data_IF_884817893387
#
_entry.id   IF_884817893387
#
_cell.length_a   1.000
_cell.length_b   1.000
_cell.length_c   1.000
_cell.angle_alpha   90.00
_cell.angle_beta   90.00
_cell.angle_gamma   90.00
#
_symmetry.space_group_name_H-M   'P 1'
#
loop_
_entity.id
_entity.type
_entity.pdbx_description
1 polymer ?
#
# COMPACT_ATOMS: atom_id res chain seq x y z
N UNK A 1 71.41 39.63 29.21
CA UNK A 1 70.56 39.46 28.22
C UNK A 1 69.97 38.13 28.14
N UNK A 2 68.53 38.06 29.14
CA UNK A 2 67.61 36.79 29.23
C UNK A 2 66.45 36.77 28.09
N UNK A 3 66.63 35.86 26.93
CA UNK A 3 65.47 35.92 26.27
C UNK A 3 64.27 35.23 26.87
N UNK A 4 63.35 35.85 27.40
CA UNK A 4 61.94 34.50 27.79
C UNK A 4 61.25 34.53 26.45
N UNK A 5 61.17 33.52 25.96
CA UNK A 5 60.10 32.64 25.28
C UNK A 5 59.04 32.17 25.40
N UNK A 6 57.88 33.10 25.07
CA UNK A 6 56.03 32.58 25.71
C UNK A 6 55.65 31.76 24.71
N UNK A 7 54.89 30.86 25.39
CA UNK A 7 54.89 29.62 24.58
C UNK A 7 53.20 29.93 24.59
N UNK A 8 52.96 30.28 23.40
CA UNK A 8 51.21 29.95 23.05
C UNK A 8 50.89 28.97 22.89
N UNK A 9 49.83 27.99 23.93
CA UNK A 9 48.95 27.18 24.00
C UNK A 9 47.59 27.13 23.19
N UNK A 10 47.44 26.52 21.94
CA UNK A 10 46.82 26.74 20.93
C UNK A 10 45.83 25.60 21.34
N UNK A 11 44.25 26.27 22.16
CA UNK A 11 43.00 25.12 22.80
C UNK A 11 42.46 24.85 21.38
N UNK A 12 42.67 23.93 20.41
CA UNK A 12 41.59 23.38 19.33
C UNK A 12 40.49 23.01 20.01
N UNK A 13 39.18 23.79 20.05
CA UNK A 13 37.96 23.49 20.46
C UNK A 13 37.26 22.67 19.55
N UNK A 14 37.15 21.16 19.87
CA UNK A 14 36.80 20.23 19.50
C UNK A 14 35.35 20.65 19.26
N UNK A 15 34.61 20.98 18.26
CA UNK A 15 33.23 21.24 17.76
C UNK A 15 32.68 19.62 17.42
N UNK A 16 32.20 18.83 18.31
CA UNK A 16 31.10 17.84 18.50
C UNK A 16 29.66 18.34 17.59
N UNK A 17 29.84 18.53 16.23
CA UNK A 17 28.29 18.61 15.44
C UNK A 17 28.10 17.68 15.60
N UNK A 18 27.38 17.22 16.58
CA UNK A 18 25.97 15.97 16.72
C UNK A 18 24.99 16.02 15.49
N UNK A 19 25.76 14.97 14.78
CA UNK A 19 25.13 15.13 13.59
C UNK A 19 23.44 14.93 13.91
N UNK A 20 22.34 14.86 13.26
CA UNK A 20 20.92 15.37 13.54
C UNK A 20 20.45 13.16 13.09
N UNK A 21 20.31 12.93 14.55
CA UNK A 21 19.92 11.14 14.71
C UNK A 21 19.29 11.16 12.93
N UNK A 22 19.68 10.42 12.32
CA UNK A 22 19.20 10.39 11.20
C UNK A 22 17.52 9.26 11.62
N UNK A 23 16.53 10.17 11.17
CA UNK A 23 15.06 9.58 11.85
C UNK A 23 14.87 8.29 10.70
N UNK A 24 15.13 7.26 11.76
CA UNK A 24 14.40 5.95 11.14
C UNK A 24 13.46 5.90 10.35
N UNK A 25 13.34 4.89 9.44
CA UNK A 25 12.10 4.35 8.23
C UNK A 25 11.30 3.51 8.95
N UNK A 26 10.69 4.01 9.20
CA UNK A 26 8.78 3.06 10.15
C UNK A 26 7.81 2.87 8.66
N UNK A 27 8.09 1.28 9.09
CA UNK A 27 6.81 1.14 8.41
C UNK A 27 5.20 0.81 9.18
N UNK A 28 3.90 0.82 8.59
CA UNK A 28 2.44 0.68 9.66
C UNK A 28 2.04 0.21 8.86
N UNK A 29 0.88 -0.52 9.24
CA UNK A 29 0.04 -0.86 8.78
C UNK A 29 -1.00 -0.67 8.98
N UNK A 30 -2.28 -1.19 8.53
CA UNK A 30 -3.65 -0.35 8.78
C UNK A 30 -4.64 -1.50 7.80
N UNK A 31 -5.96 -1.31 8.71
CA UNK A 31 -6.86 -2.28 7.96
C UNK A 31 -8.19 -1.40 7.56
N UNK A 32 -8.61 -0.97 6.30
CA UNK A 32 -9.68 -0.23 6.59
C UNK A 32 -11.17 -0.83 6.25
N UNK A 33 -10.91 -2.10 7.53
CA UNK A 33 -12.22 -3.14 7.86
C UNK A 33 -11.72 -4.40 6.87
N UNK A 34 -12.58 -5.47 7.42
CA UNK A 34 -12.99 -6.83 6.90
C UNK A 34 -13.96 -7.13 6.24
N UNK A 35 -13.10 -8.27 4.99
CA UNK A 35 -13.99 -8.37 4.20
C UNK A 35 -14.41 -10.09 4.68
N UNK A 36 -15.94 -10.63 4.12
CA UNK A 36 -16.35 -11.38 4.49
C UNK A 36 -17.24 -11.86 5.87
N UNK A 37 -17.32 -12.85 6.10
CA UNK A 37 -17.15 -14.43 6.06
C UNK A 37 -17.57 -14.74 4.39
N UNK A 38 -16.82 -15.18 3.67
CA UNK A 38 -16.74 -15.90 2.31
C UNK A 38 -16.34 -17.08 2.16
N UNK A 39 -16.55 -18.10 1.17
CA UNK A 39 -15.85 -19.32 0.84
C UNK A 39 -14.52 -18.76 0.09
N UNK A 40 -13.39 -19.51 0.36
CA UNK A 40 -11.54 -19.14 0.07
C UNK A 40 -11.59 -19.70 -2.02
N UNK A 41 -13.23 -20.35 -2.21
CA UNK A 41 -13.06 -20.78 -3.64
C UNK A 41 -13.24 -19.45 -4.58
N UNK A 42 -14.55 -18.79 -3.76
CA UNK A 42 -14.90 -17.36 -4.45
C UNK A 42 -13.97 -16.42 -4.48
N UNK A 43 -12.11 -16.52 -4.16
CA UNK A 43 -11.11 -15.86 -4.01
C UNK A 43 -10.18 -16.21 -5.08
N UNK A 44 -10.23 -17.97 -4.46
CA UNK A 44 -9.31 -18.99 -5.14
C UNK A 44 -9.71 -19.75 -6.05
N UNK A 45 -10.24 -19.73 -7.25
CA UNK A 45 -11.30 -21.25 -7.46
C UNK A 45 -10.60 -22.11 -7.37
N UNK A 46 -9.69 -22.71 -7.45
CA UNK A 46 -8.60 -23.84 -7.60
C UNK A 46 -8.45 -24.52 -6.08
N UNK A 47 -8.60 -23.93 -4.82
CA UNK A 47 -8.09 -23.84 -3.54
C UNK A 47 -9.40 -25.19 -3.20
N UNK A 48 -8.06 -26.54 -3.16
CA UNK A 48 -8.92 -27.61 -2.73
C UNK A 48 -10.15 -28.14 -1.91
N UNK A 49 -10.37 -27.14 -1.01
CA UNK A 49 -11.07 -27.33 0.11
C UNK A 49 -11.85 -26.04 0.70
N UNK A 50 -13.24 -25.89 0.38
CA UNK A 50 -14.08 -24.94 1.17
C UNK A 50 -14.05 -24.74 2.51
N UNK A 51 -13.58 -23.51 2.36
CA UNK A 51 -13.68 -22.98 4.09
C UNK A 51 -13.48 -21.32 3.93
N UNK A 52 -14.54 -21.06 4.94
CA UNK A 52 -14.85 -19.63 4.65
C UNK A 52 -13.83 -19.11 5.49
N UNK A 53 -13.31 -18.09 4.95
CA UNK A 53 -12.30 -16.57 5.29
C UNK A 53 -12.92 -15.49 5.32
N UNK A 54 -12.00 -14.60 6.24
CA UNK A 54 -12.61 -13.28 6.45
C UNK A 54 -11.18 -12.58 6.18
N UNK A 55 -11.06 -11.63 5.70
CA UNK A 55 -9.61 -11.14 5.01
C UNK A 55 -9.81 -9.64 5.87
N UNK A 56 -8.38 -9.10 6.09
CA UNK A 56 -8.19 -7.66 6.29
C UNK A 56 -8.01 -6.91 5.09
N UNK A 57 -8.36 -5.66 4.75
CA UNK A 57 -7.96 -4.69 3.89
C UNK A 57 -7.21 -3.74 3.90
N UNK A 58 -5.91 -4.25 3.78
CA UNK A 58 -4.71 -3.67 3.98
C UNK A 58 -4.19 -2.48 3.64
N UNK A 59 -3.92 -1.20 4.21
CA UNK A 59 -3.40 0.02 4.05
C UNK A 59 -1.68 0.16 4.72
N UNK A 60 -0.58 1.07 4.26
CA UNK A 60 0.57 1.13 5.05
C UNK A 60 0.87 2.59 4.69
N UNK A 61 1.31 3.28 6.16
CA UNK A 61 1.72 4.17 5.74
C UNK A 61 3.57 4.06 6.44
N UNK A 62 4.37 4.40 5.65
CA UNK A 62 6.10 5.10 5.40
C UNK A 62 6.58 5.96 6.16
N UNK A 63 6.71 6.15 6.92
CA UNK A 63 7.68 7.21 7.46
C UNK A 63 9.10 7.27 7.21
N UNK A 64 9.26 8.22 6.17
CA UNK A 64 11.04 7.82 5.17
C UNK A 64 10.95 9.10 6.04
N UNK A 65 12.86 9.67 5.96
CA UNK A 65 13.05 11.01 6.42
C UNK A 65 12.89 12.42 5.58
N UNK A 66 12.86 11.71 4.12
CA UNK A 66 12.03 12.39 3.24
C UNK A 66 10.73 12.75 2.94
N UNK A 67 9.85 12.31 3.81
CA UNK A 67 8.41 12.49 3.99
C UNK A 67 7.70 11.14 3.84
N UNK A 68 6.29 11.35 3.94
CA UNK A 68 5.34 10.71 4.46
C UNK A 68 4.90 9.60 3.17
N UNK A 69 4.77 8.62 3.07
CA UNK A 69 3.71 7.93 1.84
C UNK A 69 2.99 7.16 2.37
N UNK A 70 2.28 7.15 1.95
CA UNK A 70 0.73 6.11 2.21
C UNK A 70 0.79 5.38 1.15
N UNK A 71 1.23 3.81 1.45
CA UNK A 71 0.47 2.67 0.20
C UNK A 71 -1.08 2.47 0.13
N UNK A 72 -1.52 2.45 -0.75
CA UNK A 72 -3.26 2.41 -0.50
C UNK A 72 -3.76 3.07 0.32
N UNK A 73 -5.21 3.33 0.05
CA UNK A 73 -6.15 4.24 0.58
C UNK A 73 -7.32 3.48 1.19
N UNK A 74 -7.40 2.16 0.95
CA UNK A 74 -8.48 1.54 1.77
C UNK A 74 -9.91 1.82 1.04
N UNK A 75 -10.41 0.57 1.56
CA UNK A 75 -12.13 1.13 1.44
C UNK A 75 -12.74 2.77 1.57
N UNK A 76 -13.38 2.86 0.72
CA UNK A 76 -14.16 4.01 0.49
C UNK A 76 -14.72 4.27 2.07
N UNK A 77 -14.85 6.06 2.79
CA UNK A 77 -15.59 6.42 3.86
C UNK A 77 -16.76 6.58 3.38
N UNK A 78 -17.30 6.36 2.51
CA UNK A 78 -18.66 6.35 1.89
C UNK A 78 -19.57 4.99 1.92
N UNK A 79 -18.39 3.71 2.63
CA UNK A 79 -19.45 2.79 2.60
C UNK A 79 -19.32 2.30 4.24
N UNK A 80 -18.74 3.14 5.17
CA UNK A 80 -19.25 2.98 6.69
C UNK A 80 -19.94 2.54 7.36
N UNK A 81 -20.09 2.23 8.24
CA UNK A 81 -20.93 1.79 9.55
C UNK A 81 -22.00 1.42 9.23
N UNK A 82 -22.36 1.09 7.67
CA UNK A 82 -23.93 -0.01 7.26
C UNK A 82 -23.54 -0.55 6.05
N UNK A 83 -24.30 -1.78 6.04
CA UNK A 83 -24.63 -2.01 4.71
C UNK A 83 -25.36 -0.97 3.69
N UNK A 84 -26.28 -0.22 3.96
CA UNK A 84 -27.10 0.71 3.18
C UNK A 84 -26.00 1.79 2.34
N UNK A 85 -25.17 1.84 3.28
CA UNK A 85 -23.98 2.90 3.14
C UNK A 85 -23.59 2.37 2.11
N UNK A 86 -23.04 0.51 2.23
CA UNK A 86 -22.35 -0.34 1.20
C UNK A 86 -23.08 0.03 -0.28
N UNK A 87 -23.96 -0.35 -0.13
CA UNK A 87 -25.35 -0.48 -1.17
C UNK A 87 -25.86 0.42 -2.10
N UNK A 88 -25.72 1.48 -1.32
CA UNK A 88 -25.51 3.19 -1.94
C UNK A 88 -24.51 3.19 -2.57
N UNK A 89 -23.37 2.87 -2.43
CA UNK A 89 -21.87 3.81 -3.11
C UNK A 89 -21.18 2.50 -3.87
N UNK A 90 -20.62 1.35 -3.75
CA UNK A 90 -20.58 0.20 -4.26
C UNK A 90 -21.68 -0.38 -5.43
N UNK A 91 -22.89 -0.37 -4.61
CA UNK A 91 -23.96 -1.30 -5.65
C UNK A 91 -24.30 -2.47 -4.97
N UNK A 92 -25.47 -3.18 -4.77
CA UNK A 92 -25.81 -4.21 -3.80
C UNK A 92 -24.50 -5.43 -4.05
N UNK A 93 -24.68 -5.94 -5.61
CA UNK A 93 -23.86 -7.14 -5.59
C UNK A 93 -22.49 -6.88 -4.71
N UNK A 94 -21.53 -6.26 -5.00
CA UNK A 94 -20.65 -6.08 -4.49
C UNK A 94 -20.25 -5.99 -2.59
N UNK A 95 -21.74 -5.18 -2.42
CA UNK A 95 -21.85 -5.66 -0.88
C UNK A 95 -21.77 -6.86 -0.92
N UNK A 96 -23.14 -7.74 -1.05
CA UNK A 96 -23.38 -9.07 -0.74
C UNK A 96 -22.29 -9.91 -0.83
N UNK A 97 -21.71 -9.98 -2.28
CA UNK A 97 -20.34 -10.44 -2.32
C UNK A 97 -19.52 -10.34 -0.94
N UNK A 98 -18.51 -9.17 -0.94
CA UNK A 98 -17.41 -8.70 0.21
C UNK A 98 -17.93 -9.05 1.38
N UNK A 99 -19.31 -8.37 1.86
CA UNK A 99 -19.81 -8.20 2.88
C UNK A 99 -18.77 -7.00 3.87
N UNK A 100 -18.36 -5.83 3.35
CA UNK A 100 -17.44 -5.08 3.87
C UNK A 100 -18.02 -4.79 5.46
N UNK A 101 -17.18 -4.92 6.68
CA UNK A 101 -17.02 -4.75 7.68
C UNK A 101 -16.17 -3.72 8.02
N UNK A 102 -16.36 -1.95 7.80
CA UNK A 102 -15.62 -1.21 7.91
C UNK A 102 -16.33 -0.10 9.11
N UNK A 103 -15.76 0.42 10.15
CA UNK A 103 -15.87 1.64 10.97
C UNK A 103 -15.51 2.93 9.97
N UNK A 104 -16.17 3.99 10.75
CA UNK A 104 -15.47 4.86 10.70
C UNK A 104 -14.14 5.43 11.07
N UNK A 105 -13.76 4.48 12.07
CA UNK A 105 -12.49 4.76 12.48
C UNK A 105 -11.50 3.98 12.03
N UNK A 106 -11.70 2.96 11.36
CA UNK A 106 -10.91 1.90 10.27
C UNK A 106 -10.40 3.03 8.69
N UNK A 107 -11.01 3.74 8.13
CA UNK A 107 -10.48 5.11 7.58
C UNK A 107 -9.25 5.21 7.54
N UNK A 108 -8.73 5.26 6.55
CA UNK A 108 -7.36 6.04 5.85
C UNK A 108 -6.82 7.19 7.39
N UNK A 109 -7.38 8.48 6.96
CA UNK A 109 -7.43 9.47 7.68
C UNK A 109 -7.51 9.48 9.17
N UNK A 110 -8.68 8.43 9.65
CA UNK A 110 -8.58 8.04 11.29
C UNK A 110 -7.31 7.13 11.62
N UNK A 111 -6.83 6.62 10.56
CA UNK A 111 -5.49 5.27 11.07
C UNK A 111 -4.34 6.25 11.28
N UNK A 112 -3.98 7.51 9.91
CA UNK A 112 -3.31 8.60 10.41
C UNK A 112 -2.97 9.22 11.58
N UNK A 113 -4.71 9.85 11.71
CA UNK A 113 -4.68 10.05 13.31
C UNK A 113 -3.97 9.61 14.23
N UNK A 114 -3.79 8.43 14.58
CA UNK A 114 -3.67 7.31 15.40
C UNK A 114 -1.85 7.89 15.51
N UNK A 115 -1.56 8.39 14.33
CA UNK A 115 -0.04 8.37 14.04
C UNK A 115 0.42 9.50 14.27
N UNK A 116 -0.21 10.22 14.81
CA UNK A 116 0.04 11.99 15.08
C UNK A 116 -0.08 12.73 13.53
N UNK A 117 -0.37 12.13 12.49
CA UNK A 117 -0.20 12.51 11.03
C UNK A 117 -1.32 13.32 10.46
N UNK A 118 -1.57 14.16 9.96
CA UNK A 118 -2.74 14.90 8.78
C UNK A 118 -2.62 14.04 7.44
N UNK A 119 -3.49 14.14 6.85
CA UNK A 119 -3.62 13.87 4.97
C UNK A 119 -2.73 14.85 5.01
N UNK A 120 -2.65 16.31 5.07
CA UNK A 120 -1.88 17.24 4.34
C UNK A 120 -0.44 16.90 4.45
N UNK A 121 -0.13 16.06 5.75
CA UNK A 121 1.56 16.10 5.73
C UNK A 121 1.72 14.55 5.13
N UNK A 122 0.91 14.22 4.16
CA UNK A 122 1.31 13.24 3.06
C UNK A 122 2.13 13.95 2.46
N UNK A 123 3.09 13.05 1.72
CA UNK A 123 3.81 13.73 0.78
C UNK A 123 3.47 13.16 -0.77
N UNK A 124 3.68 11.52 -0.58
CA UNK A 124 2.79 10.74 -1.65
C UNK A 124 2.01 9.51 -1.32
N UNK A 125 1.11 9.64 -2.60
CA UNK A 125 0.44 8.02 -2.17
C UNK A 125 0.69 7.67 -2.88
N UNK A 126 0.91 6.36 -3.10
CA UNK A 126 1.49 5.28 -3.67
C UNK A 126 0.31 4.29 -4.04
N UNK A 127 -0.83 4.13 -4.73
CA UNK A 127 -1.86 3.08 -5.28
C UNK A 127 -1.23 2.17 -5.99
N UNK A 128 -1.19 0.77 -5.63
CA UNK A 128 -0.97 -0.41 -6.07
C UNK A 128 -1.91 -0.95 -7.55
N UNK A 129 -3.22 -0.09 -7.22
CA UNK A 129 -3.89 -0.57 -8.33
C UNK A 129 -5.35 0.18 -8.14
N UNK A 130 -6.50 0.21 -8.85
CA UNK A 130 -7.64 1.46 -8.69
C UNK A 130 -8.60 0.42 -8.62
N UNK A 131 -8.48 -0.77 -7.64
CA UNK A 131 -9.92 -0.94 -7.06
C UNK A 131 -10.46 -0.82 -5.98
N UNK A 132 -11.28 -1.19 -5.96
CA UNK A 132 -12.43 -0.05 -4.47
C UNK A 132 -11.51 -0.61 -3.19
N UNK A 133 -11.15 -1.44 -2.86
CA UNK A 133 -10.75 -1.79 -1.60
C UNK A 133 -9.12 -1.20 -1.13
N UNK A 134 -8.56 -0.68 -2.43
CA UNK A 134 -7.02 -0.02 -2.78
C UNK A 134 -7.03 1.59 -2.89
N UNK A 135 -8.07 2.13 -3.93
CA UNK A 135 -8.12 3.45 -4.29
C UNK A 135 -9.11 4.16 -3.47
N UNK A 136 -10.13 3.60 -2.70
CA UNK A 136 -11.12 4.43 -1.84
C UNK A 136 -11.12 5.51 -1.56
N UNK A 137 -10.25 6.12 -0.89
CA UNK A 137 -9.60 7.36 -0.49
C UNK A 137 -9.26 8.00 -0.86
N UNK A 138 -8.81 8.13 -1.92
CA UNK A 138 -7.54 9.02 -2.79
C UNK A 138 -7.89 10.72 -2.99
N UNK A 139 -9.18 10.86 -2.77
CA UNK A 139 -9.63 12.26 -2.74
C UNK A 139 -9.72 12.94 -1.65
N UNK A 140 -9.08 12.09 -0.36
CA UNK A 140 -8.76 12.43 0.60
C UNK A 140 -7.45 13.43 1.01
N UNK A 141 -6.47 12.89 -0.63
CA UNK A 141 -4.81 13.65 -0.20
C UNK A 141 -4.70 14.19 -1.34
N UNK A 142 -5.42 15.55 -1.28
CA UNK A 142 -5.25 16.82 -2.42
C UNK A 142 -3.76 17.36 -2.32
N UNK A 143 -3.34 17.05 -1.57
CA UNK A 143 -1.77 18.45 -1.44
C UNK A 143 -0.62 16.91 -2.02
N UNK A 144 -0.77 15.54 -1.97
CA UNK A 144 0.14 14.73 -2.26
C UNK A 144 0.46 14.22 -3.87
N UNK A 145 1.31 14.03 -3.87
CA UNK A 145 1.77 13.68 -5.23
C UNK A 145 1.34 11.88 -5.41
N UNK A 146 0.42 11.60 -6.51
CA UNK A 146 -0.14 10.25 -6.82
C UNK A 146 0.45 9.48 -7.26
N UNK A 147 1.01 8.48 -7.12
CA UNK A 147 1.71 7.59 -7.71
C UNK A 147 0.95 6.10 -8.34
N UNK A 148 1.49 5.87 -9.65
CA UNK A 148 0.82 5.11 -10.58
C UNK A 148 1.71 4.71 -11.70
N UNK A 149 1.37 3.30 -12.16
CA UNK A 149 1.36 2.80 -13.38
C UNK A 149 0.86 3.30 -14.66
N UNK A 150 1.35 4.07 -15.37
CA UNK A 150 0.53 4.57 -16.56
C UNK A 150 -0.37 3.73 -17.07
N UNK A 151 -0.28 2.46 -17.18
CA UNK A 151 -1.43 1.65 -17.41
C UNK A 151 -2.32 1.05 -16.84
N UNK A 152 -2.04 1.22 -15.25
CA UNK A 152 -3.33 1.65 -14.40
C UNK A 152 -4.05 2.68 -14.66
N UNK A 153 -3.45 3.98 -14.32
CA UNK A 153 -4.32 5.01 -14.89
C UNK A 153 -5.29 4.79 -15.93
N UNK A 154 -4.65 4.29 -17.49
CA UNK A 154 -5.46 4.14 -18.29
C UNK A 154 -6.47 3.41 -17.71
N UNK A 155 -6.42 2.16 -17.34
CA UNK A 155 -7.23 1.17 -16.96
C UNK A 155 -8.41 2.08 -16.63
N UNK A 156 -7.73 2.72 -15.18
CA UNK A 156 -9.18 3.19 -14.19
C UNK A 156 -10.22 4.46 -14.57
N UNK A 157 -9.26 5.01 -15.06
CA UNK A 157 -9.98 6.27 -15.57
C UNK A 157 -10.25 6.85 -16.67
N UNK A 158 -10.31 5.90 -17.80
CA UNK A 158 -11.17 5.56 -18.96
C UNK A 158 -12.61 5.82 -18.70
N UNK A 159 -13.24 7.02 -19.77
CA UNK A 159 -15.01 7.23 -19.29
C UNK A 159 -15.82 5.83 -19.92
N UNK A 160 -15.69 5.16 -20.90
CA UNK A 160 -16.22 3.95 -21.43
C UNK A 160 -15.85 2.65 -20.47
N UNK A 161 -14.86 2.57 -20.18
CA UNK A 161 -14.71 1.58 -18.53
C UNK A 161 -16.08 1.15 -17.47
N UNK A 162 -16.78 2.69 -17.44
CA UNK A 162 -17.94 2.79 -16.61
C UNK A 162 -19.14 2.98 -17.30
N UNK A 163 -19.13 3.21 -19.03
CA UNK A 163 -20.17 3.11 -19.77
C UNK A 163 -21.48 3.77 -19.37
N UNK A 164 -20.99 5.01 -18.53
CA UNK A 164 -22.60 5.38 -18.21
C UNK A 164 -22.76 4.82 -16.61
N UNK A 165 -22.51 3.72 -16.09
CA UNK A 165 -22.27 3.28 -14.78
C UNK A 165 -21.50 3.89 -13.58
N UNK A 166 -21.69 3.70 -11.92
CA UNK A 166 -20.56 4.14 -10.83
C UNK A 166 -20.25 3.74 -10.66
N UNK A 167 -20.04 2.02 -11.00
CA UNK A 167 -19.68 0.75 -10.71
C UNK A 167 -19.19 -0.06 -11.70
N UNK A 168 -17.82 -0.14 -11.74
CA UNK A 168 -18.05 -1.38 -12.96
C UNK A 168 -17.19 -2.56 -12.62
N UNK A 169 -17.44 -4.16 -12.19
CA UNK A 169 -17.00 -4.59 -11.38
C UNK A 169 -16.63 -4.48 -9.54
N UNK A 170 -15.33 -4.68 -9.88
CA UNK A 170 -14.21 -3.53 -8.80
C UNK A 170 -13.67 -2.07 -8.85
N UNK A 171 -13.93 -1.67 -9.74
CA UNK A 171 -13.79 -0.30 -9.83
C UNK A 171 -15.36 0.62 -9.93
N UNK A 172 -14.92 1.92 -8.83
CA UNK A 172 -15.82 2.80 -8.05
C UNK A 172 -15.42 4.25 -9.38
N UNK A 173 -16.78 4.49 -9.97
CA UNK A 173 -16.29 5.81 -10.67
C UNK A 173 -16.11 7.12 -9.25
N UNK A 174 -16.85 7.29 -8.21
CA UNK A 174 -16.71 7.69 -6.92
C UNK A 174 -15.45 8.16 -6.61
N UNK A 175 -14.40 6.54 -6.34
CA UNK A 175 -13.54 6.89 -5.76
C UNK A 175 -12.34 7.52 -6.77
N UNK A 176 -12.16 7.67 -8.52
CA UNK A 176 -11.29 7.93 -9.09
C UNK A 176 -11.33 9.34 -9.48
N UNK A 177 -12.90 9.84 -9.67
CA UNK A 177 -13.29 11.31 -9.87
C UNK A 177 -12.85 12.23 -8.40
N UNK A 178 -12.89 12.13 -7.56
CA UNK A 178 -12.73 12.54 -6.54
C UNK A 178 -11.27 13.24 -6.40
N UNK A 179 -10.09 12.17 -7.07
CA UNK A 179 -9.36 12.72 -7.14
C UNK A 179 -8.52 12.81 -8.48
N UNK A 180 -8.77 13.31 -9.83
CA UNK A 180 -9.42 14.15 -11.02
C UNK A 180 -8.04 15.06 -11.30
N UNK A 181 -8.13 15.98 -10.85
CA UNK A 181 -7.27 16.97 -10.87
C UNK A 181 -6.30 17.04 -10.17
N UNK A 182 -5.92 15.95 -9.24
CA UNK A 182 -4.74 15.85 -8.49
C UNK A 182 -3.46 16.20 -8.74
N UNK A 183 -2.43 16.16 -8.37
CA UNK A 183 -0.95 15.84 -8.97
C UNK A 183 -0.71 14.28 -9.38
N UNK A 184 -0.38 14.30 -10.45
CA UNK A 184 0.01 12.42 -10.99
C UNK A 184 1.46 12.55 -10.79
N UNK A 185 2.17 11.35 -10.84
CA UNK A 185 3.48 11.14 -11.39
C UNK A 185 3.28 9.10 -11.95
N UNK A 186 3.01 9.83 -13.13
CA UNK A 186 3.04 8.52 -14.00
C UNK A 186 4.01 7.97 -14.37
N UNK A 187 4.52 6.41 -13.83
CA UNK A 187 5.48 5.88 -13.98
C UNK A 187 5.35 4.46 -15.18
N UNK A 188 6.40 3.92 -15.69
CA UNK A 188 6.27 3.19 -16.65
C UNK A 188 7.42 2.06 -16.61
N UNK A 189 7.18 1.25 -15.16
CA UNK A 189 8.34 0.41 -14.85
C UNK A 189 9.13 0.54 -13.05
N UNK A 190 9.45 0.18 -12.83
CA UNK A 190 10.29 0.64 -11.69
C UNK A 190 10.82 1.67 -11.23
N UNK A 191 10.39 2.14 -9.79
CA UNK A 191 10.74 3.92 -9.81
C UNK A 191 11.68 3.52 -8.02
N UNK A 192 12.56 3.99 -7.78
CA UNK A 192 13.33 4.35 -6.66
C UNK A 192 12.65 6.14 -6.26
N UNK A 193 11.53 5.98 -5.49
CA UNK A 193 11.32 6.85 -4.85
C UNK A 193 11.32 7.75 -4.34
N UNK A 194 12.91 7.81 -3.42
CA UNK A 194 13.49 8.67 -3.17
C UNK A 194 14.69 8.98 -3.51
N UNK A 195 15.06 8.14 -4.09
CA UNK A 195 16.63 8.36 -5.23
C UNK A 195 17.58 7.86 -4.21
N UNK A 196 17.45 7.15 -3.31
CA UNK A 196 18.26 6.58 -2.53
C UNK A 196 18.42 5.38 -2.21
N UNK A 197 17.60 4.09 -2.83
CA UNK A 197 18.04 2.84 -3.12
C UNK A 197 16.94 2.09 -1.92
N UNK A 198 16.36 2.75 -0.90
CA UNK A 198 15.85 2.33 0.14
C UNK A 198 14.29 2.28 -0.03
N UNK A 199 13.37 2.60 -1.31
CA UNK A 199 12.10 2.19 -1.51
C UNK A 199 12.01 2.29 -2.61
N UNK A 200 11.80 1.31 -3.24
CA UNK A 200 11.73 1.07 -4.97
C UNK A 200 10.04 0.77 -4.78
N UNK A 201 9.32 0.74 -6.23
CA UNK A 201 8.24 0.58 -6.63
C UNK A 201 8.17 -0.38 -7.74
N UNK A 202 7.78 -1.35 -7.31
CA UNK A 202 7.86 -2.56 -8.63
C UNK A 202 6.98 -2.91 -8.70
N UNK A 203 6.55 -3.04 -10.36
CA UNK A 203 5.57 -3.64 -11.31
C UNK A 203 5.53 -5.08 -10.90
N UNK A 204 3.80 -5.43 -10.94
CA UNK A 204 3.34 -6.73 -10.70
C UNK A 204 2.49 -7.07 -11.04
N UNK A 205 2.36 -6.66 -12.86
CA UNK A 205 1.08 -6.92 -13.23
C UNK A 205 0.24 -8.00 -13.43
N UNK A 206 -0.75 -8.15 -13.54
CA UNK A 206 -1.86 -9.66 -13.63
C UNK A 206 -2.89 -9.36 -12.92
N UNK A 207 -2.89 -9.34 -11.51
CA UNK A 207 -4.08 -8.81 -11.17
C UNK A 207 -4.96 -7.55 -11.70
N UNK A 208 -4.00 -6.81 -11.75
CA UNK A 208 -4.72 -5.48 -12.96
C UNK A 208 -3.39 -5.31 -13.88
N UNK A 209 -3.66 -4.48 -15.04
CA UNK A 209 -2.92 -4.18 -16.18
C UNK A 209 -1.81 -3.35 -15.72
N UNK A 210 -1.96 -2.35 -14.68
CA UNK A 210 -0.65 -1.63 -13.84
C UNK A 210 -0.62 -2.01 -12.43
N UNK A 211 -0.75 -3.14 -12.08
CA UNK A 211 -0.53 -3.35 -10.39
C UNK A 211 0.85 -3.07 -10.34
N UNK A 212 1.45 -2.75 -9.00
CA UNK A 212 2.64 -2.32 -8.46
C UNK A 212 2.48 -2.94 -6.97
N UNK A 213 3.73 -3.51 -6.50
CA UNK A 213 4.50 -3.47 -5.09
C UNK A 213 5.44 -2.62 -4.56
N UNK A 214 5.76 -2.84 -3.61
CA UNK A 214 6.46 -1.54 -2.82
C UNK A 214 7.35 -2.50 -1.95
N UNK A 215 8.78 -2.08 -2.16
CA UNK A 215 9.81 -3.13 -1.89
C UNK A 215 10.70 -2.21 -1.43
N UNK A 216 10.96 -2.31 0.46
CA UNK A 216 11.12 -1.14 1.21
C UNK A 216 12.37 -2.04 1.76
N UNK A 217 13.28 -1.09 2.49
CA UNK A 217 15.18 -1.73 2.88
C UNK A 217 14.78 -0.86 4.30
N UNK A 218 14.37 -1.66 5.30
CA UNK A 218 14.05 -1.13 6.55
C UNK A 218 15.36 -1.11 7.64
N UNK A 219 15.90 -0.33 8.40
CA UNK A 219 17.05 -0.33 8.70
C UNK A 219 17.52 -1.43 10.11
N UNK A 220 16.27 -1.95 10.94
CA UNK A 220 15.82 -2.82 12.12
C UNK A 220 15.45 -4.47 10.87
N UNK A 221 14.63 -4.74 10.69
CA UNK A 221 13.63 -5.58 9.85
C UNK A 221 14.41 -6.21 8.35
N UNK A 222 15.38 -5.51 7.92
CA UNK A 222 15.67 -5.86 6.59
C UNK A 222 14.99 -5.10 5.16
N UNK A 223 14.61 -6.13 4.21
CA UNK A 223 14.00 -5.72 2.93
C UNK A 223 12.81 -6.19 3.25
N UNK A 224 11.79 -5.42 3.32
CA UNK A 224 10.30 -5.96 3.06
C UNK A 224 9.92 -5.70 1.61
N UNK A 225 8.72 -6.73 1.20
CA UNK A 225 8.12 -6.26 -0.33
C UNK A 225 6.54 -6.67 0.44
N UNK A 226 6.21 -5.35 0.43
CA UNK A 226 4.39 -5.17 0.57
C UNK A 226 3.64 -5.87 -0.92
N UNK A 227 3.31 -6.50 -1.07
CA UNK A 227 3.03 -7.12 -2.19
C UNK A 227 1.37 -6.42 -3.40
N UNK A 228 0.94 -5.90 -2.10
CA UNK A 228 -0.65 -5.68 -2.13
C UNK A 228 -1.49 -7.16 -3.11
N UNK A 229 -2.00 -6.62 -3.65
CA UNK A 229 -2.82 -7.89 -4.35
C UNK A 229 -2.17 -8.59 -6.19
N UNK A 230 -0.97 -8.88 -6.01
CA UNK A 230 0.15 -9.55 -6.09
C UNK A 230 -0.15 -10.52 -5.83
N UNK A 231 0.46 -10.67 -4.59
CA UNK A 231 -0.18 -11.91 -3.32
C UNK A 231 -1.24 -11.58 -2.24
N UNK A 232 -2.05 -11.60 -2.44
CA UNK A 232 -3.25 -11.89 -1.42
C UNK A 232 -3.11 -12.59 -0.02
N UNK A 233 -2.54 -13.78 -0.42
CA UNK A 233 -2.42 -14.72 1.38
C UNK A 233 -1.10 -15.90 0.69
N UNK A 234 -1.16 -16.53 1.87
CA UNK A 234 -0.17 -17.62 1.90
C UNK A 234 0.07 -18.40 0.59
N UNK A 235 -1.63 -18.86 0.38
CA UNK A 235 -2.04 -19.48 -0.43
C UNK A 235 -1.75 -19.31 -1.87
N UNK A 236 -1.54 -17.99 -2.28
CA UNK A 236 -1.13 -17.63 -3.33
C UNK A 236 0.44 -17.80 -3.82
N UNK A 237 0.92 -17.61 -2.47
CA UNK A 237 2.55 -18.58 -2.10
C UNK A 237 2.95 -20.01 -2.61
N UNK A 238 1.72 -20.77 -2.13
CA UNK A 238 1.71 -22.28 -2.14
C UNK A 238 1.41 -22.69 -3.28
N UNK A 239 1.52 -21.55 -4.22
CA UNK A 239 1.10 -21.50 -6.21
C UNK A 239 -0.46 -21.59 -6.40
N UNK A 240 -1.61 -21.45 -5.05
CA UNK A 240 -3.14 -21.47 -5.79
C UNK A 240 -3.22 -19.87 -6.53
N UNK A 241 -3.56 -19.68 -8.25
CA UNK A 241 -3.89 -18.39 -8.60
C UNK A 241 -5.03 -18.18 -7.91
N UNK A 242 -4.91 -16.14 -7.70
CA UNK A 242 -6.29 -15.79 -7.24
C UNK A 242 -7.46 -15.84 -8.85
N UNK A 243 -8.44 -15.41 -8.28
CA UNK A 243 -9.56 -15.87 -8.75
C UNK A 243 -9.69 -14.72 -10.08
N UNK A 244 -9.26 -13.24 -9.94
CA UNK A 244 -9.51 -11.94 -10.61
C UNK A 244 -8.13 -11.27 -10.84
N UNK A 245 -7.96 -11.76 -12.41
CA UNK A 245 -7.04 -11.41 -12.56
C UNK A 245 -6.99 -10.86 -14.11
N UNK A 246 -6.81 -9.70 -14.53
CA UNK A 246 -6.34 -9.38 -16.04
C UNK A 246 -5.72 -10.33 -16.50
N UNK A 247 -4.60 -10.91 -16.41
CA UNK A 247 -3.38 -11.47 -17.12
C UNK A 247 -3.26 -12.82 -16.13
N UNK A 248 -3.59 -14.02 -16.05
CA UNK A 248 -3.30 -15.13 -15.35
C UNK A 248 -1.62 -15.38 -15.70
N UNK A 249 -0.91 -15.25 -16.70
CA UNK A 249 0.42 -15.24 -16.81
C UNK A 249 1.02 -14.17 -16.39
N UNK A 250 0.56 -12.83 -16.67
CA UNK A 250 1.17 -11.91 -15.68
C UNK A 250 1.52 -12.00 -14.24
N UNK A 251 0.23 -12.33 -13.79
CA UNK A 251 0.14 -12.53 -12.34
C UNK A 251 1.11 -13.72 -11.73
N UNK A 252 1.02 -14.75 -12.36
CA UNK A 252 2.16 -16.29 -12.34
C UNK A 252 3.70 -15.50 -11.89
N UNK A 253 3.78 -14.38 -13.28
CA UNK A 253 5.27 -14.06 -13.18
C UNK A 253 5.33 -13.09 -12.51
N UNK A 254 4.82 -12.04 -12.03
CA UNK A 254 4.61 -11.50 -10.49
C UNK A 254 4.92 -12.34 -9.82
N UNK A 255 4.09 -13.06 -9.48
CA UNK A 255 3.95 -14.04 -7.95
C UNK A 255 5.71 -14.74 -7.84
N UNK A 256 6.26 -15.25 -8.69
CA UNK A 256 7.62 -15.81 -9.22
C UNK A 256 8.75 -14.38 -8.57
N UNK A 257 8.25 -13.61 -9.53
CA UNK A 257 9.17 -12.33 -8.97
C UNK A 257 9.25 -12.12 -7.84
N UNK A 258 8.11 -12.20 -6.95
CA UNK A 258 8.08 -11.92 -5.52
C UNK A 258 8.62 -13.23 -4.37
N UNK A 259 8.46 -14.70 -5.36
CA UNK A 259 8.93 -15.75 -4.40
C UNK A 259 10.65 -15.26 -4.88
N UNK A 260 11.38 -14.50 -6.06
CA UNK A 260 12.36 -14.54 -6.34
C UNK A 260 13.62 -13.52 -5.08
N UNK A 261 12.26 -12.55 -4.88
CA UNK A 261 12.86 -11.35 -3.86
C UNK A 261 13.04 -11.90 -2.37
N UNK A 262 11.95 -12.71 -1.83
CA UNK A 262 12.64 -13.48 -1.18
C UNK A 262 13.20 -14.69 -0.81
N UNK A 263 13.42 -15.33 -1.75
CA UNK A 263 14.75 -16.57 -1.52
C UNK A 263 15.85 -16.34 -1.95
N UNK A 264 16.02 -15.17 -3.24
CA UNK A 264 16.91 -15.06 -3.29
C UNK A 264 18.12 -13.32 -2.79
N UNK A 265 16.49 -12.25 -2.50
CA UNK A 265 16.98 -11.05 -1.19
C UNK A 265 16.86 -11.13 0.06
N UNK A 266 16.10 -12.47 0.44
CA UNK A 266 15.75 -12.76 1.81
C UNK A 266 14.55 -11.64 2.06
N UNK A 267 13.85 -11.59 1.79
CA UNK A 267 12.79 -9.83 1.61
C UNK A 267 11.37 -10.74 2.30
N UNK A 268 11.16 -10.04 3.39
CA UNK A 268 10.05 -10.42 4.26
C UNK A 268 8.97 -10.20 2.90
N UNK A 269 7.88 -11.27 3.17
CA UNK A 269 6.82 -10.84 2.16
C UNK A 269 5.53 -10.30 2.86
N UNK A 270 4.91 -9.70 2.66
CA UNK A 270 3.69 -8.57 3.00
C UNK A 270 2.77 -8.68 2.16
N UNK A 271 1.74 -9.34 2.56
CA UNK A 271 0.64 -9.99 1.79
C UNK A 271 -0.76 -8.83 1.90
N UNK A 272 -1.75 -8.75 0.87
CA UNK A 272 -2.74 -7.50 1.06
C UNK A 272 -3.82 -8.00 2.09
N UNK A 273 -4.14 -9.37 2.01
CA UNK A 273 -5.26 -10.28 2.82
C UNK A 273 -5.38 -11.36 3.56
N UNK A 274 -3.66 -11.74 3.98
CA UNK A 274 -3.89 -12.56 5.12
C UNK A 274 -4.13 -12.09 6.76
N UNK A 275 -5.03 -12.72 6.92
CA UNK A 275 -5.31 -12.38 8.25
C UNK A 275 -4.81 -13.16 9.31
N UNK A 276 -4.25 -14.36 9.28
CA UNK A 276 -2.82 -15.05 10.06
C UNK A 276 -1.87 -14.18 9.97
N UNK A 277 -1.14 -13.54 8.83
CA UNK A 277 -0.18 -12.88 9.03
C UNK A 277 -0.07 -11.28 9.87
N UNK A 278 -1.40 -10.59 9.57
CA UNK A 278 -1.85 -9.36 10.42
C UNK A 278 -1.96 -9.76 11.92
N UNK A 279 -2.59 -10.89 12.32
CA UNK A 279 -2.73 -11.41 13.61
C UNK A 279 -1.32 -11.58 14.32
N UNK A 280 -0.34 -12.22 13.63
CA UNK A 280 0.72 -12.25 14.06
C UNK A 280 1.53 -10.53 14.06
N UNK A 281 1.46 -9.93 13.01
CA UNK A 281 2.07 -8.38 13.23
C UNK A 281 1.60 -7.45 14.41
N UNK A 282 0.73 -8.08 15.17
CA UNK A 282 -0.22 -6.67 16.27
C UNK A 282 -0.50 -4.94 15.26
N UNK A 283 -0.42 -4.03 16.13
CA UNK A 283 -0.93 -3.04 15.78
C UNK A 283 0.31 -1.94 14.41
N UNK A 284 1.52 -2.45 14.80
CA UNK A 284 2.35 -1.69 13.88
C UNK A 284 3.82 -2.78 13.85
N UNK A 285 3.98 -2.47 12.38
CA UNK A 285 5.06 -3.12 11.47
C UNK A 285 6.32 -1.89 11.41
N UNK A 286 7.06 -2.02 11.68
CA UNK A 286 8.58 -2.23 12.08
C UNK A 286 9.63 -0.72 11.79
N UNK A 287 10.83 -0.98 12.23
CA UNK A 287 11.64 -0.14 12.14
C UNK A 287 12.88 -0.59 11.54
#
# INVERSE_FOLDING_TARGET
MKKTGLLASLMAALCITTAPSAQSQELYWATSGMFGPFNIQGLIPTFPKAKDITIPVSMWVLKHPKGIVVFDTGNNVAISDSAENCKAYWAAGSCDFLKPNQKRSDVIDMQLKKLGISTDDVKAVVTSHTHLDHAGNMGMFPKAIHILQKKELYQGWWPEKFQGRAVNGTFVMGDIAAARDFTYYEIDGELDLFGDGTVKIVPTPGHTIGHQSMKIKLPKTGTVVVTQDAVWMQENLDGYVAGLNFSVQAYTDSVTKIKMMRDLEGAQILMSHDAGQFAKMGDRWHK
#
